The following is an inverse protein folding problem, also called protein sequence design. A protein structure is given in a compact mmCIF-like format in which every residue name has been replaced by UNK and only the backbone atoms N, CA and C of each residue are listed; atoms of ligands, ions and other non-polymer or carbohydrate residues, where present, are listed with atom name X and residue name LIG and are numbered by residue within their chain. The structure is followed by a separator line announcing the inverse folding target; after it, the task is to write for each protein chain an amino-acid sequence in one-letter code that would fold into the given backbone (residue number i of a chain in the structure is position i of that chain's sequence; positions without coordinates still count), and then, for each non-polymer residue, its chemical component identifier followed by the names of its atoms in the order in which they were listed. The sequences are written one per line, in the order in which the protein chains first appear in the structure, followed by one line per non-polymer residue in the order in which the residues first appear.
data_IF_752427993007
#
_entry.id   IF_752427993007
#
_cell.length_a   1.000
_cell.length_b   1.000
_cell.length_c   1.000
_cell.angle_alpha   90.00
_cell.angle_beta   90.00
_cell.angle_gamma   90.00
#
_symmetry.space_group_name_H-M   'P 1'
#
loop_
_entity.id
_entity.type
_entity.pdbx_description
1 polymer ?
#
# COMPACT_ATOMS: atom_id res chain seq x y z
N UNK A 1 20.50 -10.58 -0.96
CA UNK A 1 20.30 -10.05 0.30
C UNK A 1 19.34 -8.87 0.12
N UNK A 2 18.91 -8.33 -0.87
CA UNK A 2 18.69 -6.57 -1.09
C UNK A 2 19.54 -5.83 -0.83
N UNK A 3 20.55 -6.21 -0.56
CA UNK A 3 21.38 -4.98 -0.02
C UNK A 3 22.44 -4.45 -0.99
N UNK A 4 23.22 -3.57 -1.14
CA UNK A 4 24.54 -3.31 -1.63
C UNK A 4 25.88 -3.44 -0.32
N UNK A 5 26.52 -3.87 -1.55
CA UNK A 5 28.10 -3.59 -0.71
C UNK A 5 29.09 -2.48 -1.04
N UNK A 6 30.26 -2.35 -0.28
CA UNK A 6 31.32 -1.78 -0.67
C UNK A 6 30.78 -0.14 -0.49
N UNK A 7 30.02 -0.26 0.38
CA UNK A 7 29.60 1.74 0.86
C UNK A 7 28.33 2.50 0.12
N UNK A 8 27.99 1.49 -1.01
CA UNK A 8 26.77 1.65 -1.38
C UNK A 8 25.33 1.66 -1.21
N UNK A 9 24.82 2.86 -0.91
CA UNK A 9 23.24 2.71 -0.19
C UNK A 9 22.13 1.89 -0.52
N UNK A 10 21.83 2.18 -1.75
CA UNK A 10 21.45 1.44 -2.68
C UNK A 10 19.79 1.45 -2.46
N UNK A 11 18.71 2.68 -2.08
CA UNK A 11 17.88 3.23 -1.61
C UNK A 11 16.88 2.35 -3.06
N UNK A 12 16.89 2.44 -4.40
CA UNK A 12 15.98 1.78 -5.48
C UNK A 12 16.58 -0.29 -4.95
N UNK A 13 16.50 -0.70 -4.07
CA UNK A 13 16.65 -2.11 -3.85
C UNK A 13 15.93 -2.30 -2.38
N UNK A 14 15.48 -1.73 -1.62
CA UNK A 14 14.50 -0.83 -0.31
C UNK A 14 13.23 -1.19 -0.79
N UNK A 15 12.30 -2.40 -0.17
CA UNK A 15 11.56 -2.96 -0.60
C UNK A 15 10.61 -2.06 -0.51
N UNK A 16 10.26 -0.91 0.28
CA UNK A 16 9.05 0.24 0.47
C UNK A 16 9.44 0.74 -1.35
N UNK A 17 10.68 0.99 -1.59
CA UNK A 17 10.84 1.62 -2.81
C UNK A 17 10.52 1.10 -3.90
N UNK A 18 11.11 -0.35 -4.32
CA UNK A 18 10.72 -0.86 -5.38
C UNK A 18 9.58 -1.41 -5.43
N UNK A 19 9.07 -1.73 -4.10
CA UNK A 19 7.24 -2.23 -4.65
C UNK A 19 7.21 -0.92 -5.20
N UNK A 20 6.77 0.16 -4.83
CA UNK A 20 6.20 1.37 -5.50
C UNK A 20 6.33 1.71 -6.60
N UNK A 21 8.03 1.71 -7.05
CA UNK A 21 7.83 1.58 -8.62
C UNK A 21 7.22 0.33 -9.12
N UNK A 22 6.76 -0.78 -8.66
CA UNK A 22 5.72 -1.48 -9.18
C UNK A 22 4.18 -0.86 -9.11
N UNK A 23 4.14 -0.52 -8.20
CA UNK A 23 2.73 -0.02 -7.84
C UNK A 23 2.21 1.41 -8.74
N UNK A 24 3.32 1.74 -9.36
CA UNK A 24 3.53 3.34 -9.98
C UNK A 24 3.29 2.39 -11.71
N UNK A 25 4.16 1.23 -11.92
CA UNK A 25 3.52 0.69 -12.94
C UNK A 25 2.20 0.06 -13.71
N UNK A 26 2.10 -0.46 -12.51
CA UNK A 26 0.79 -1.61 -12.22
C UNK A 26 -0.44 -0.29 -12.53
N UNK A 27 -0.27 0.91 -11.54
CA UNK A 27 -1.40 1.97 -11.48
C UNK A 27 -1.78 2.83 -12.93
N UNK A 28 -0.20 2.46 -14.14
CA UNK A 28 -0.08 3.54 -14.90
C UNK A 28 -0.56 4.52 -15.34
N UNK A 29 -1.60 5.18 -16.39
CA UNK A 29 -2.36 6.55 -16.44
C UNK A 29 -3.60 6.49 -15.78
N UNK A 30 -3.95 5.79 -14.89
CA UNK A 30 -5.30 5.45 -13.95
C UNK A 30 -5.40 7.13 -13.35
N UNK A 31 -6.41 7.52 -13.27
CA UNK A 31 -6.77 8.62 -12.54
C UNK A 31 -6.45 8.76 -11.51
N UNK A 32 -6.09 9.64 -10.08
CA UNK A 32 -6.35 9.71 -8.85
C UNK A 32 -7.70 9.84 -8.13
N UNK A 33 -8.27 9.05 -7.75
CA UNK A 33 -10.09 8.69 -7.30
C UNK A 33 -9.67 8.58 -5.58
N UNK A 34 -11.10 8.32 -5.31
CA UNK A 34 -11.67 7.77 -4.03
C UNK A 34 -10.20 8.71 -3.37
N UNK A 35 -10.18 9.98 -3.10
CA UNK A 35 -9.43 11.11 -2.19
C UNK A 35 -9.93 10.66 -0.98
N UNK A 36 -8.97 10.80 0.27
CA UNK A 36 -9.83 10.93 1.81
C UNK A 36 -8.71 11.25 2.09
N UNK A 37 -9.19 12.56 3.26
CA UNK A 37 -8.27 13.16 4.16
C UNK A 37 -9.27 13.33 5.64
N UNK A 38 -8.09 13.38 6.75
CA UNK A 38 -9.13 13.44 8.12
C UNK A 38 -8.78 15.40 8.53
N UNK A 39 -8.17 15.82 7.43
CA UNK A 39 -8.49 17.35 7.21
C UNK A 39 -6.90 17.57 8.36
N UNK A 40 -5.97 16.51 8.48
CA UNK A 40 -4.83 16.89 9.17
C UNK A 40 -3.94 15.83 8.31
N UNK A 41 -2.96 14.77 8.27
CA UNK A 41 -1.65 14.31 8.06
C UNK A 41 -2.39 12.69 7.60
N UNK A 42 -3.15 12.06 7.90
CA UNK A 42 -3.74 10.55 7.18
C UNK A 42 -4.74 10.91 5.97
N UNK A 43 -3.88 10.37 5.03
CA UNK A 43 -4.60 10.62 3.31
C UNK A 43 -4.43 9.35 3.21
N UNK A 44 -5.45 9.13 1.77
CA UNK A 44 -5.81 7.86 1.39
C UNK A 44 -6.05 7.62 -0.26
N UNK A 45 -5.39 7.09 -1.04
CA UNK A 45 -6.48 7.40 -2.61
C UNK A 45 -5.89 6.41 -3.32
N UNK A 46 -7.02 6.11 -4.33
CA UNK A 46 -6.65 5.24 -5.81
C UNK A 46 -6.15 5.45 -6.77
N UNK A 47 -6.00 5.11 -7.82
CA UNK A 47 -5.31 5.12 -9.47
C UNK A 47 -6.52 4.04 -9.90
N UNK A 48 -7.70 4.37 -9.73
CA UNK A 48 -9.04 3.96 -10.77
C UNK A 48 -8.79 2.81 -9.49
N UNK A 49 -9.27 1.51 -10.50
CA UNK A 49 -9.41 0.70 -10.18
C UNK A 49 -7.86 -0.47 -9.72
N UNK A 50 -7.06 0.36 -10.11
CA UNK A 50 -5.88 -0.76 -9.92
C UNK A 50 -4.83 -0.68 -8.86
N UNK A 51 -4.71 0.49 -8.40
CA UNK A 51 -4.04 0.48 -7.26
C UNK A 51 -4.49 1.52 -5.83
N UNK A 52 -4.32 0.85 -4.24
CA UNK A 52 -5.15 2.14 -3.84
C UNK A 52 -3.48 2.45 -2.75
N UNK A 53 -3.50 3.27 -1.69
CA UNK A 53 -2.49 4.04 -0.64
C UNK A 53 -3.09 4.32 0.26
N UNK A 54 -3.28 4.18 1.56
CA UNK A 54 -3.42 5.14 2.55
C UNK A 54 -1.93 5.30 3.53
N UNK A 55 -1.94 6.68 4.01
CA UNK A 55 -0.93 7.32 4.84
C UNK A 55 -1.08 7.93 5.98
N UNK A 56 -0.53 7.35 7.01
CA UNK A 56 -0.41 7.78 8.24
C UNK A 56 1.01 8.82 8.84
N UNK A 57 0.64 9.87 8.67
CA UNK A 57 1.76 10.94 9.18
C UNK A 57 1.58 11.63 10.31
N UNK A 58 0.16 11.32 11.30
CA UNK A 58 0.03 12.09 12.21
C UNK A 58 0.22 11.29 13.65
N UNK A 59 0.02 11.73 14.83
CA UNK A 59 0.29 11.18 16.04
C UNK A 59 -0.25 9.60 16.71
N UNK A 60 -1.34 9.33 15.86
CA UNK A 60 -1.80 8.74 16.37
C UNK A 60 -2.84 7.80 15.23
N UNK A 61 -3.15 6.96 15.54
CA UNK A 61 -3.66 5.82 14.92
C UNK A 61 -4.49 5.97 13.65
N UNK A 62 -4.49 5.40 12.49
CA UNK A 62 -5.60 5.60 11.34
C UNK A 62 -6.46 4.27 11.73
N UNK A 63 -7.47 4.05 12.16
CA UNK A 63 -8.71 3.21 11.99
C UNK A 63 -9.56 3.53 11.14
N UNK A 64 -9.89 3.36 10.31
CA UNK A 64 -11.21 3.84 8.86
C UNK A 64 -11.77 2.93 7.98
N UNK A 65 -12.75 3.26 7.59
CA UNK A 65 -13.33 1.80 6.39
C UNK A 65 -13.19 2.62 5.62
N UNK A 66 -12.59 2.76 4.55
CA UNK A 66 -12.31 3.33 3.12
C UNK A 66 -12.37 2.53 1.63
N UNK A 67 -12.83 3.93 0.76
CA UNK A 67 -13.30 2.93 -0.49
C UNK A 67 -11.86 2.60 -0.90
N UNK A 68 -11.65 1.11 -2.09
CA UNK A 68 -10.43 1.41 -2.87
C UNK A 68 -10.57 1.39 -4.04
N UNK A 69 -11.65 1.61 -4.13
CA UNK A 69 -11.92 1.33 -6.05
C UNK A 69 -11.66 -0.09 -6.97
N UNK A 70 -10.86 -1.13 -6.04
CA UNK A 70 -10.14 -1.97 -5.97
C UNK A 70 -11.33 -3.77 -6.16
N UNK A 71 -11.10 -4.26 -7.09
CA UNK A 71 -12.28 -5.85 -7.27
C UNK A 71 -11.86 -6.59 -5.74
N UNK A 72 -13.18 -6.80 -5.00
CA UNK A 72 -13.02 -7.85 -4.03
C UNK A 72 -11.76 -8.93 -4.18
N UNK A 73 -11.02 -9.12 -3.07
CA UNK A 73 -10.34 -9.79 -2.35
C UNK A 73 -9.12 -9.77 -1.52
N UNK A 74 -8.28 -10.53 -1.59
CA UNK A 74 -7.31 -10.26 -0.41
C UNK A 74 -6.02 -9.73 -1.45
N UNK A 75 -5.35 -8.95 -1.11
CA UNK A 75 -4.02 -8.27 -1.53
C UNK A 75 -3.33 -8.09 -0.40
N UNK A 76 -2.01 -8.25 -0.72
CA UNK A 76 -0.34 -8.38 -0.49
C UNK A 76 -0.12 -6.62 0.07
N UNK A 77 0.11 -6.28 1.08
CA UNK A 77 0.75 -4.78 1.66
C UNK A 77 2.22 -4.93 1.08
N UNK A 78 2.24 -4.22 0.27
CA UNK A 78 3.62 -4.29 -0.36
C UNK A 78 4.89 -3.21 -0.01
N UNK A 79 4.50 -2.31 0.94
CA UNK A 79 5.30 -1.58 2.07
C UNK A 79 5.51 -2.59 3.72
N UNK A 80 4.74 -3.23 3.81
CA UNK A 80 5.43 -4.37 5.14
C UNK A 80 5.89 -6.09 4.68
N UNK A 81 5.30 -5.84 3.12
CA UNK A 81 6.20 -7.24 2.48
C UNK A 81 6.08 -7.43 0.99
N UNK A 82 6.13 -8.66 0.39
CA UNK A 82 6.02 -8.80 -0.94
C UNK A 82 4.75 -9.71 -0.69
N UNK A 83 4.55 -10.37 -2.51
CA UNK A 83 3.43 -11.45 -2.90
C UNK A 83 4.42 -12.27 -3.77
N UNK A 84 4.74 -13.49 -2.81
CA UNK A 84 5.56 -14.56 -3.09
C UNK A 84 5.57 -15.95 -2.87
N UNK A 85 5.41 -16.67 -4.04
CA UNK A 85 4.72 -17.96 -4.55
C UNK A 85 3.17 -18.15 -3.77
N UNK A 86 2.66 -17.34 -4.11
CA UNK A 86 0.86 -17.04 -3.78
C UNK A 86 0.50 -16.43 -2.15
N UNK A 87 1.81 -16.21 -1.61
CA UNK A 87 1.26 -15.66 -0.15
C UNK A 87 1.98 -14.29 0.02
N UNK A 88 1.33 -13.75 0.50
CA UNK A 88 1.82 -12.45 1.58
C UNK A 88 2.89 -13.13 2.57
N UNK A 89 4.41 -12.30 2.30
CA UNK A 89 5.20 -11.90 3.63
C UNK A 89 5.14 -11.15 4.62
N UNK A 90 4.27 -10.16 4.35
CA UNK A 90 3.92 -8.50 5.16
C UNK A 90 2.12 -9.30 5.54
N UNK A 91 1.46 -7.75 5.66
CA UNK A 91 0.07 -7.63 6.18
C UNK A 91 -0.65 -7.67 4.96
N UNK A 92 -2.14 -8.99 5.65
CA UNK A 92 -2.66 -9.09 4.17
C UNK A 92 -4.27 -7.98 4.37
N UNK A 93 -4.19 -7.15 2.77
CA UNK A 93 -5.62 -6.25 3.00
C UNK A 93 -6.68 -7.16 2.50
N UNK A 94 -7.90 -6.85 3.29
CA UNK A 94 -9.31 -7.74 2.44
C UNK A 94 -9.89 -6.71 1.99
N UNK A 95 -10.33 -6.35 0.41
CA UNK A 95 -11.07 -5.34 0.19
C UNK A 95 -12.15 -6.65 -0.10
N UNK A 96 -13.46 -5.64 0.48
CA UNK A 96 -14.94 -6.10 0.33
C UNK A 96 -15.55 -5.95 -0.99
N UNK A 97 -16.90 -6.73 -0.91
CA UNK A 97 -17.46 -6.89 -2.10
C UNK A 97 -17.73 -5.11 -2.65
N UNK A 98 -18.15 -4.54 -1.64
CA UNK A 98 -17.93 -2.84 -2.15
C UNK A 98 -17.21 -2.06 -2.03
N UNK A 99 -16.23 -2.95 -2.41
CA UNK A 99 -14.76 -2.16 -2.87
C UNK A 99 -13.82 -1.45 -1.65
N UNK A 100 -14.56 -1.45 -0.67
CA UNK A 100 -14.15 -1.08 0.84
C UNK A 100 -13.03 -1.96 1.69
N UNK A 101 -11.77 -1.57 2.77
CA UNK A 101 -11.56 -2.25 2.87
C UNK A 101 -11.59 -0.87 4.72
N UNK A 102 -10.99 -2.06 5.80
CA UNK A 102 -10.99 -1.77 6.90
C UNK A 102 -9.19 -1.45 7.37
N UNK A 103 -8.40 0.07 7.01
CA UNK A 103 -7.34 0.05 6.80
C UNK A 103 -7.30 0.27 8.80
N UNK A 104 -5.69 0.37 8.89
CA UNK A 104 -5.43 0.04 10.00
C UNK A 104 -3.89 0.12 10.21
N UNK A 105 -3.41 1.68 10.47
CA UNK A 105 -2.27 1.74 10.49
C UNK A 105 -1.74 2.99 11.80
N UNK A 106 -0.57 1.92 12.78
CA UNK A 106 0.03 2.11 13.66
C UNK A 106 0.21 3.50 13.05
N UNK A 107 0.31 4.41 14.65
CA UNK A 107 1.86 5.86 14.27
C UNK A 107 3.42 5.37 14.22
N UNK A 108 3.31 4.23 15.26
CA UNK A 108 4.75 3.77 15.75
C UNK A 108 4.94 2.44 14.41
N UNK A 109 4.65 2.48 13.90
CA UNK A 109 4.87 1.32 12.54
C UNK A 109 6.17 1.87 12.06
N UNK A 110 6.58 0.88 11.39
CA UNK A 110 8.38 0.68 10.69
C UNK A 110 7.66 2.07 9.65
N UNK A 111 7.08 1.89 8.71
CA UNK A 111 6.42 2.28 7.72
C UNK A 111 4.83 2.78 8.00
N UNK A 112 4.45 3.87 8.45
CA UNK A 112 3.52 4.17 8.92
C UNK A 112 2.34 4.66 7.75
N UNK A 113 2.35 3.55 6.49
CA UNK A 113 1.14 3.32 5.67
C UNK A 113 1.15 2.11 4.83
N UNK A 114 0.15 1.77 4.23
CA UNK A 114 0.02 0.68 3.30
C UNK A 114 -0.45 1.24 1.90
N UNK A 115 -0.03 -0.06 1.11
CA UNK A 115 0.13 -0.03 -0.84
C UNK A 115 -0.43 -0.96 -0.94
N UNK A 116 -1.37 -0.97 -2.32
CA UNK A 116 -2.14 -2.45 -2.14
C UNK A 116 -2.52 -2.08 -4.43
N UNK A 117 -2.03 -3.17 -5.01
CA UNK A 117 -2.51 -3.31 -6.15
C UNK A 117 -2.63 -4.34 -7.11
N UNK A 118 -3.26 -4.54 -7.87
CA UNK A 118 -4.14 -5.80 -8.73
C UNK A 118 -2.84 -6.74 -8.86
N UNK A 119 -1.77 -6.70 -9.23
CA UNK A 119 -0.88 -7.65 -9.44
C UNK A 119 -0.01 -8.19 -8.27
N UNK A 120 -0.58 -7.47 -6.56
CA UNK A 120 -0.48 -8.09 -5.31
C UNK A 120 -1.28 -8.68 -4.78
N UNK A 121 -2.66 -8.89 -5.59
CA UNK A 121 -3.68 -9.93 -5.16
C UNK A 121 -3.51 -11.29 -4.87
N UNK A 122 -4.04 -11.92 -4.13
CA UNK A 122 -4.17 -13.35 -4.20
C UNK A 122 -4.91 -13.76 -5.11
#
# INVERSE_FOLDING_TARGET
DLSCGGGWICEHRWRQIYNMVRFRNTAAFQPVQNWWDNGNNQIAFSRGNKAFIAINNDDHGLDQWLQTGLPQGQYCDVISGNLEQGRCTGKVITVQGDGQTKVTISNIEEDPMIAIHVDAKL
#
